data_IF_862403840092
#
_entry.id   IF_862403840092
#
_cell.length_a   1.000
_cell.length_b   1.000
_cell.length_c   1.000
_cell.angle_alpha   90.00
_cell.angle_beta   90.00
_cell.angle_gamma   90.00
#
_symmetry.space_group_name_H-M   'P 1'
#
loop_
_entity.id
_entity.type
_entity.pdbx_description
1 polymer ?
#
# COMPACT_ATOMS: atom_id res chain seq x y z
N UNK A 1 -14.92 -32.35 -0.97
CA UNK A 1 -13.81 -30.85 -0.43
C UNK A 1 -13.74 -30.42 -1.51
N UNK A 2 -14.48 -29.13 -1.13
CA UNK A 2 -14.66 -27.80 -2.47
C UNK A 2 -13.23 -27.23 -1.43
N UNK A 3 -12.27 -27.23 -1.95
CA UNK A 3 -10.98 -26.40 -1.17
C UNK A 3 -10.84 -24.76 -1.83
N UNK A 4 -9.51 -24.56 -1.74
CA UNK A 4 -8.83 -23.29 -2.56
C UNK A 4 -8.51 -23.58 -3.83
N UNK A 5 -8.70 -24.96 -4.00
CA UNK A 5 -8.86 -25.28 -5.87
C UNK A 5 -9.97 -24.61 -6.53
N UNK A 6 -11.13 -24.25 -6.01
CA UNK A 6 -12.33 -24.13 -6.44
C UNK A 6 -12.09 -22.21 -6.74
N UNK A 7 -11.65 -21.99 -5.81
CA UNK A 7 -11.00 -20.54 -5.90
C UNK A 7 -9.98 -20.41 -6.59
N UNK A 8 -9.14 -21.08 -6.92
CA UNK A 8 -8.40 -20.72 -7.92
C UNK A 8 -8.49 -20.97 -9.30
N UNK A 9 -9.42 -22.13 -9.74
CA UNK A 9 -10.13 -22.41 -10.69
C UNK A 9 -10.81 -20.72 -11.36
N UNK A 10 -11.66 -20.04 -10.28
CA UNK A 10 -12.22 -19.08 -10.67
C UNK A 10 -11.12 -17.28 -10.33
N UNK A 11 -9.72 -17.56 -10.74
CA UNK A 11 -8.73 -16.38 -10.93
C UNK A 11 -9.65 -15.79 -11.84
N UNK A 12 -9.78 -16.77 -13.05
CA UNK A 12 -10.25 -15.70 -13.95
C UNK A 12 -11.34 -14.79 -14.15
N UNK A 13 -12.15 -14.96 -13.18
CA UNK A 13 -13.76 -14.61 -12.68
C UNK A 13 -13.22 -13.67 -11.47
N UNK A 14 -12.27 -13.70 -11.33
CA UNK A 14 -12.27 -12.00 -9.82
C UNK A 14 -11.28 -10.75 -10.68
N UNK A 15 -11.89 -10.55 -10.66
CA UNK A 15 -11.14 -8.79 -11.14
C UNK A 15 -10.54 -8.02 -10.44
N UNK A 16 -9.64 -7.57 -10.17
CA UNK A 16 -8.91 -6.71 -9.63
C UNK A 16 -9.52 -5.62 -8.99
N UNK A 17 -9.49 -5.75 -7.74
CA UNK A 17 -10.43 -4.80 -6.89
C UNK A 17 -12.25 -5.00 -7.08
N UNK A 18 -12.20 -6.78 -7.41
CA UNK A 18 -13.26 -7.33 -7.14
C UNK A 18 -13.63 -7.99 -5.91
N UNK A 19 -14.70 -8.27 -5.56
CA UNK A 19 -15.02 -9.35 -4.03
C UNK A 19 -15.91 -10.51 -4.40
N UNK A 20 -15.86 -11.51 -3.95
CA UNK A 20 -16.71 -12.69 -3.92
C UNK A 20 -17.29 -13.26 -2.30
N UNK A 21 -18.64 -13.60 -2.21
CA UNK A 21 -18.87 -14.49 -1.13
C UNK A 21 -18.71 -15.66 -1.72
N UNK A 22 -18.55 -16.66 -0.43
CA UNK A 22 -18.95 -18.10 -0.54
C UNK A 22 -18.44 -18.66 0.63
N UNK A 23 -18.63 -20.11 0.72
CA UNK A 23 -17.67 -20.93 1.52
C UNK A 23 -16.35 -21.60 1.36
N UNK A 24 -15.89 -21.38 2.58
CA UNK A 24 -14.39 -21.56 2.43
C UNK A 24 -14.15 -22.40 4.17
N UNK A 25 -13.87 -23.85 3.83
CA UNK A 25 -13.68 -25.26 4.27
C UNK A 25 -14.87 -24.74 5.56
N UNK A 26 -16.34 -24.69 5.05
CA UNK A 26 -17.62 -24.80 5.65
C UNK A 26 -17.76 -23.76 6.47
N UNK A 27 -16.92 -22.61 6.20
CA UNK A 27 -17.03 -21.30 6.94
C UNK A 27 -17.52 -20.25 5.91
N UNK A 28 -18.39 -19.54 6.11
CA UNK A 28 -18.90 -18.31 5.16
C UNK A 28 -17.70 -17.26 5.05
N UNK A 29 -17.19 -17.03 3.85
CA UNK A 29 -15.81 -16.06 3.74
C UNK A 29 -16.23 -14.46 2.75
N UNK A 30 -15.87 -13.63 3.12
CA UNK A 30 -15.45 -12.86 1.82
C UNK A 30 -14.13 -12.60 0.94
N UNK A 31 -13.74 -12.53 -0.14
CA UNK A 31 -12.89 -12.72 -0.41
C UNK A 31 -12.48 -11.62 -1.59
N UNK A 32 -11.44 -10.88 -1.27
CA UNK A 32 -11.61 -9.36 -1.77
C UNK A 32 -9.99 -9.73 -2.83
N UNK A 33 -10.16 -9.57 -4.18
CA UNK A 33 -8.89 -9.29 -4.74
C UNK A 33 -7.89 -7.50 -4.83
N UNK A 34 -7.61 -7.61 -3.50
CA UNK A 34 -6.77 -6.20 -3.36
C UNK A 34 -5.98 -6.57 -3.12
N UNK A 35 -4.51 -5.52 -3.23
CA UNK A 35 -3.24 -5.59 -3.20
C UNK A 35 -2.79 -4.81 -2.17
N UNK A 36 -2.23 -4.90 -0.92
CA UNK A 36 -1.36 -3.93 -0.43
C UNK A 36 0.05 -3.86 -0.52
N UNK A 37 0.66 -5.09 -1.21
CA UNK A 37 2.26 -4.68 -1.51
C UNK A 37 2.98 -4.85 -3.17
N UNK A 38 1.02 -4.82 -3.50
CA UNK A 38 1.82 -4.62 -5.25
C UNK A 38 1.42 -5.82 -6.22
N UNK A 39 1.86 -7.18 -5.48
CA UNK A 39 1.93 -8.37 -5.94
C UNK A 39 0.32 -8.83 -5.78
N UNK A 40 0.20 -10.03 -6.65
CA UNK A 40 -1.08 -10.57 -6.42
C UNK A 40 -1.38 -11.40 -5.19
N UNK A 41 -2.49 -10.11 -4.85
CA UNK A 41 -3.11 -10.56 -3.26
C UNK A 41 -4.64 -11.12 -3.08
N UNK A 42 -5.34 -11.38 -2.20
CA UNK A 42 -6.35 -11.19 -1.42
C UNK A 42 -6.66 -11.54 0.16
N UNK A 43 -7.29 -11.02 0.30
CA UNK A 43 -8.08 -10.86 1.26
C UNK A 43 -8.94 -11.78 2.14
N UNK A 44 -9.08 -12.50 3.14
CA UNK A 44 -9.99 -13.33 3.42
C UNK A 44 -10.84 -13.26 4.57
N UNK A 45 -11.99 -12.50 4.64
CA UNK A 45 -12.27 -11.98 5.84
C UNK A 45 -13.45 -13.00 6.04
N UNK A 46 -13.42 -13.49 7.36
CA UNK A 46 -14.14 -14.46 8.16
C UNK A 46 -14.95 -13.66 9.19
N UNK A 47 -16.26 -14.22 10.04
CA UNK A 47 -16.51 -13.71 10.95
C UNK A 47 -15.29 -14.19 12.10
N UNK A 48 -15.21 -13.08 12.99
CA UNK A 48 -14.12 -13.42 14.20
C UNK A 48 -13.67 -14.78 15.13
N UNK A 49 -14.62 -15.28 15.32
CA UNK A 49 -14.36 -16.74 15.98
C UNK A 49 -13.66 -17.39 15.29
N UNK A 50 -14.03 -17.34 13.94
CA UNK A 50 -13.23 -18.38 12.64
C UNK A 50 -11.68 -18.02 12.48
N UNK A 51 -11.74 -16.95 12.68
CA UNK A 51 -9.94 -16.59 12.04
C UNK A 51 -8.71 -17.34 12.81
N UNK A 52 -8.98 -17.46 13.87
CA UNK A 52 -7.82 -18.88 14.15
C UNK A 52 -7.73 -20.08 13.34
N UNK A 53 -9.24 -20.86 13.22
CA UNK A 53 -9.17 -21.76 12.29
C UNK A 53 -9.02 -21.63 10.53
N UNK A 54 -9.31 -20.42 10.22
CA UNK A 54 -9.06 -20.01 9.16
C UNK A 54 -7.80 -19.87 8.70
N UNK A 55 -6.83 -18.96 9.55
CA UNK A 55 -5.63 -19.03 9.34
C UNK A 55 -4.56 -20.68 9.35
N UNK A 56 -5.20 -21.34 10.46
CA UNK A 56 -4.34 -23.41 10.51
C UNK A 56 -4.91 -23.70 9.02
N UNK A 57 -6.08 -23.62 8.37
CA UNK A 57 -6.32 -23.92 7.51
C UNK A 57 -5.67 -23.84 6.11
N UNK A 58 -5.54 -21.97 5.72
CA UNK A 58 -5.05 -21.63 4.57
C UNK A 58 -3.06 -21.77 5.23
N UNK A 59 -2.31 -22.02 5.88
CA UNK A 59 -1.03 -22.72 6.18
C UNK A 59 -1.16 -23.93 6.03
N UNK A 60 -2.24 -24.83 6.34
CA UNK A 60 -1.89 -26.20 6.19
C UNK A 60 -2.01 -26.66 4.61
N UNK A 61 -3.32 -25.98 3.81
CA UNK A 61 -3.17 -26.31 2.40
C UNK A 61 -2.29 -25.43 1.59
N UNK A 62 -1.35 -24.40 2.24
CA UNK A 62 -0.54 -23.79 1.29
C UNK A 62 0.93 -24.27 1.73
N UNK A 63 1.04 -25.67 2.37
CA UNK A 63 2.44 -26.38 2.47
C UNK A 63 2.79 -26.82 1.29
N UNK A 64 1.35 -27.75 0.16
CA UNK A 64 2.21 -27.83 -0.87
C UNK A 64 2.92 -26.64 -1.92
N UNK A 65 2.59 -25.39 -1.46
CA UNK A 65 2.84 -24.27 -2.15
C UNK A 65 4.18 -23.67 -1.98
N UNK A 66 4.60 -24.24 -0.02
CA UNK A 66 5.42 -23.67 0.31
C UNK A 66 5.23 -22.38 1.36
N UNK A 67 4.21 -21.85 1.34
CA UNK A 67 3.62 -20.48 1.91
C UNK A 67 4.70 -20.30 2.88
N UNK A 68 4.40 -19.16 3.66
CA UNK A 68 5.65 -18.84 4.21
C UNK A 68 4.39 -17.44 5.67
N UNK A 69 4.44 -17.14 6.40
CA UNK A 69 3.79 -16.07 6.87
C UNK A 69 4.85 -15.23 7.07
N UNK A 70 4.55 -13.87 6.82
CA UNK A 70 5.28 -12.65 7.03
C UNK A 70 4.75 -11.67 7.74
N UNK A 71 5.40 -10.78 8.57
CA UNK A 71 5.13 -9.82 9.52
C UNK A 71 4.74 -8.21 8.53
N UNK A 72 4.11 -7.49 9.42
CA UNK A 72 4.02 -6.40 9.05
C UNK A 72 5.80 -5.48 8.71
N UNK A 73 6.95 -5.70 8.80
CA UNK A 73 7.72 -4.74 8.64
C UNK A 73 7.94 -5.75 6.99
N UNK A 74 7.95 -6.40 6.86
CA UNK A 74 7.87 -7.36 5.08
C UNK A 74 6.87 -6.62 4.65
N UNK A 75 5.88 -6.91 4.94
CA UNK A 75 4.79 -5.86 4.17
C UNK A 75 5.21 -4.22 4.01
N UNK A 76 5.62 -3.71 4.99
CA UNK A 76 5.57 -2.36 4.88
C UNK A 76 7.15 -1.78 4.06
N UNK A 77 7.63 -3.07 3.95
CA UNK A 77 9.09 -3.12 2.68
C UNK A 77 7.96 -2.91 1.46
N UNK A 78 7.62 -3.81 1.23
CA UNK A 78 6.70 -4.55 -0.05
C UNK A 78 6.10 -3.11 -0.43
N UNK A 79 4.99 -2.49 0.42
CA UNK A 79 4.29 -1.52 0.33
C UNK A 79 5.05 -0.02 -0.78
N UNK A 80 6.36 -0.02 0.21
CA UNK A 80 7.29 1.18 -0.72
C UNK A 80 7.65 1.25 -1.33
N UNK A 81 8.62 -0.36 -1.79
CA UNK A 81 8.72 -0.61 -2.76
C UNK A 81 8.16 -0.32 -4.13
N UNK A 82 6.84 -0.98 -4.10
CA UNK A 82 5.42 -0.63 -4.81
C UNK A 82 5.27 1.13 -5.24
N UNK A 83 5.53 1.66 -4.02
CA UNK A 83 5.40 3.37 -3.68
C UNK A 83 3.89 3.57 -3.23
N UNK A 84 3.55 2.19 -2.89
CA UNK A 84 1.89 2.50 -2.12
C UNK A 84 1.92 3.47 -0.35
N UNK A 85 1.26 4.58 -0.62
CA UNK A 85 0.83 5.38 0.34
C UNK A 85 0.12 4.93 1.83
N UNK A 86 0.71 5.52 2.82
CA UNK A 86 -0.12 4.78 3.80
C UNK A 86 0.20 5.88 5.06
N UNK A 87 -0.47 5.45 6.08
CA UNK A 87 0.19 6.02 7.20
C UNK A 87 0.44 7.45 7.58
N UNK A 88 1.86 7.71 7.54
CA UNK A 88 2.13 9.23 7.45
C UNK A 88 2.19 10.30 6.32
N UNK A 89 1.75 9.61 5.20
CA UNK A 89 2.12 10.24 4.27
C UNK A 89 -0.05 10.44 3.60
N UNK A 90 -0.62 10.04 4.54
CA UNK A 90 -2.33 10.15 4.64
C UNK A 90 -2.71 11.44 5.11
N UNK A 91 -2.03 12.06 5.62
CA UNK A 91 -2.50 13.34 6.66
C UNK A 91 -3.50 13.98 6.21
N UNK A 92 -4.08 15.10 7.35
CA UNK A 92 -4.85 15.73 6.71
C UNK A 92 -3.91 16.99 5.83
N UNK A 93 -3.24 17.02 5.50
CA UNK A 93 -2.40 18.51 4.99
C UNK A 93 -2.14 17.73 3.77
N UNK A 94 -2.14 16.95 2.93
CA UNK A 94 -2.25 15.92 1.90
C UNK A 94 -3.61 15.99 0.86
N UNK A 95 -3.33 16.09 -0.55
CA UNK A 95 -4.36 15.67 -1.46
C UNK A 95 -4.15 14.76 -2.24
N UNK A 96 -5.40 14.22 -2.81
CA UNK A 96 -4.69 13.03 -4.09
C UNK A 96 -3.30 13.21 -5.30
N UNK A 97 -3.63 14.43 -5.83
CA UNK A 97 -2.21 15.22 -6.24
C UNK A 97 -1.00 14.98 -5.90
N UNK A 98 -0.45 15.11 -4.14
CA UNK A 98 0.59 15.01 -3.57
C UNK A 98 1.10 13.93 -3.58
N UNK A 99 0.03 12.86 -3.38
CA UNK A 99 0.40 11.47 -3.16
C UNK A 99 0.33 10.54 -4.38
N UNK A 100 0.58 10.82 -5.67
CA UNK A 100 0.45 10.31 -6.88
C UNK A 100 -0.69 9.51 -7.36
N UNK A 101 -2.31 9.78 -6.32
CA UNK A 101 -3.48 9.20 -6.88
C UNK A 101 -4.10 9.93 -7.50
N UNK A 102 -3.76 11.13 -8.29
CA UNK A 102 -4.75 11.81 -9.45
C UNK A 102 -5.71 11.06 -10.13
N UNK A 103 -5.04 9.76 -10.76
CA UNK A 103 -6.20 8.52 -11.39
C UNK A 103 -7.05 8.59 -10.82
N UNK A 104 -7.24 8.37 -9.21
CA UNK A 104 -8.10 7.86 -8.59
C UNK A 104 -9.32 9.21 -8.69
N UNK A 105 -8.88 10.34 -8.43
CA UNK A 105 -10.32 11.45 -8.83
C UNK A 105 -10.58 11.33 -10.12
N UNK A 106 -11.98 11.00 -10.10
CA UNK A 106 -12.94 11.51 -10.77
C UNK A 106 -12.81 12.39 -11.69
N UNK A 107 -12.66 12.60 -13.39
CA UNK A 107 -12.98 13.20 -14.04
C UNK A 107 -14.94 14.22 -14.31
N UNK A 108 -15.08 12.97 -14.78
CA UNK A 108 -16.94 12.36 -14.91
C UNK A 108 -17.88 12.49 -13.86
N UNK A 109 -17.46 12.21 -12.88
CA UNK A 109 -18.27 11.93 -11.32
C UNK A 109 -18.59 13.45 -10.75
N UNK A 110 -19.77 14.04 -10.06
CA UNK A 110 -19.56 14.45 -8.78
C UNK A 110 -19.47 14.12 -7.80
N UNK A 111 -18.34 14.50 -6.87
CA UNK A 111 -18.30 13.90 -5.23
C UNK A 111 -18.18 14.92 -4.45
N UNK A 112 -18.05 14.91 -3.22
CA UNK A 112 -17.85 15.79 -2.39
C UNK A 112 -16.32 15.58 -2.38
N UNK A 113 -16.16 17.18 -2.04
CA UNK A 113 -14.69 17.73 -2.02
C UNK A 113 -14.05 18.15 -3.39
N UNK A 114 -14.61 17.70 -4.68
CA UNK A 114 -14.53 17.76 -5.90
C UNK A 114 -14.01 19.68 -5.93
N UNK A 115 -14.65 20.41 -5.52
CA UNK A 115 -14.90 21.69 -5.97
C UNK A 115 -13.67 22.41 -4.94
N UNK A 116 -13.04 21.94 -3.42
CA UNK A 116 -12.22 22.12 -3.14
C UNK A 116 -10.85 21.43 -3.70
N UNK A 117 -10.67 20.63 -4.61
CA UNK A 117 -9.63 20.21 -5.16
C UNK A 117 -8.77 21.75 -6.04
N UNK A 118 -10.40 22.24 -6.40
CA UNK A 118 -9.95 23.36 -7.41
C UNK A 118 -9.08 24.56 -7.16
N UNK A 119 -9.10 24.73 -5.05
CA UNK A 119 -8.61 25.63 -4.77
C UNK A 119 -7.07 26.26 -5.34
N UNK A 120 -6.98 27.61 -5.22
CA UNK A 120 -5.57 27.98 -5.62
C UNK A 120 -4.33 27.18 -4.89
N UNK A 121 -4.27 27.13 -3.60
CA UNK A 121 -3.57 26.58 -2.69
C UNK A 121 -3.77 25.09 -2.72
N UNK A 122 -4.20 24.45 -3.62
CA UNK A 122 -4.32 23.14 -3.58
C UNK A 122 -3.55 23.01 -5.29
N UNK A 123 -3.57 23.47 -6.45
CA UNK A 123 -3.29 23.53 -7.82
C UNK A 123 -1.81 24.24 -7.85
N UNK A 124 -1.33 24.71 -6.85
CA UNK A 124 -0.27 25.98 -6.61
C UNK A 124 1.16 24.63 -7.19
N UNK A 125 1.76 25.25 -7.73
CA UNK A 125 2.83 24.31 -8.30
C UNK A 125 4.16 24.32 -7.80
N UNK A 126 4.45 24.97 -6.64
CA UNK A 126 5.10 24.70 -5.38
C UNK A 126 4.92 23.29 -4.31
N UNK A 127 3.56 22.71 -4.96
CA UNK A 127 3.58 22.09 -3.65
C UNK A 127 4.01 20.97 -3.78
N UNK A 128 4.60 20.18 -2.78
CA UNK A 128 5.26 19.09 -2.32
C UNK A 128 4.62 18.00 -2.81
N UNK A 129 5.24 16.78 -3.41
CA UNK A 129 4.51 15.98 -4.19
C UNK A 129 5.29 14.43 -3.18
N UNK A 130 5.24 13.41 -3.66
CA UNK A 130 5.81 12.10 -2.76
C UNK A 130 6.53 12.08 -4.13
N UNK A 131 7.38 11.40 -3.80
CA UNK A 131 8.34 11.06 -5.10
C UNK A 131 8.99 9.94 -4.22
N UNK A 132 9.76 8.99 -5.10
CA UNK A 132 10.83 7.37 -4.57
C UNK A 132 11.84 8.24 -4.63
N UNK A 133 13.21 7.88 -3.83
CA UNK A 133 14.49 8.55 -3.41
C UNK A 133 15.14 7.13 -3.17
N UNK A 134 16.54 7.34 -3.67
CA UNK A 134 17.33 5.79 -3.51
C UNK A 134 18.58 6.66 -3.05
N UNK A 135 19.31 6.23 -1.86
CA UNK A 135 20.49 6.68 -1.86
C UNK A 135 21.67 6.37 -2.80
N UNK A 136 22.78 7.48 -3.44
CA UNK A 136 23.74 7.52 -4.48
C UNK A 136 24.24 6.38 -4.17
N UNK A 137 24.63 5.84 -2.77
CA UNK A 137 25.79 4.92 -2.34
C UNK A 137 25.11 3.44 -1.95
N UNK A 138 24.24 3.30 -2.14
CA UNK A 138 23.27 2.27 -2.29
C UNK A 138 22.61 1.73 -0.98
N UNK A 139 23.84 2.07 0.53
CA UNK A 139 24.10 1.63 1.53
C UNK A 139 23.62 2.46 2.29
N UNK A 140 23.57 3.52 2.26
CA UNK A 140 22.89 4.55 3.70
C UNK A 140 21.33 3.85 4.09
N UNK A 141 21.00 3.91 4.73
CA UNK A 141 19.34 3.65 5.30
C UNK A 141 19.44 5.25 5.72
N UNK A 142 18.09 5.60 4.91
CA UNK A 142 17.63 7.11 5.59
C UNK A 142 16.51 6.93 6.45
N UNK A 143 16.80 7.35 7.91
CA UNK A 143 16.11 7.40 8.55
C UNK A 143 14.51 7.95 8.37
N UNK A 144 13.29 7.68 8.65
CA UNK A 144 12.14 8.70 8.65
C UNK A 144 12.23 9.63 9.53
N UNK A 145 11.44 10.62 9.03
CA UNK A 145 11.53 11.84 9.39
C UNK A 145 12.49 12.61 9.12
N UNK A 146 13.90 12.11 8.55
CA UNK A 146 15.20 13.10 8.18
C UNK A 146 14.76 14.12 6.89
N UNK A 147 15.31 14.99 7.08
CA UNK A 147 14.64 16.49 6.31
C UNK A 147 15.68 16.49 4.87
N UNK A 148 15.01 16.36 4.14
CA UNK A 148 15.49 16.89 2.91
C UNK A 148 15.62 18.32 2.89
N UNK A 149 17.47 18.95 2.08
CA UNK A 149 17.49 20.13 2.44
C UNK A 149 18.15 20.25 0.84
N UNK A 150 18.51 21.68 0.61
CA UNK A 150 19.63 21.88 -0.36
C UNK A 150 21.00 22.13 -0.49
N UNK A 151 21.42 22.41 0.96
CA UNK A 151 22.28 22.56 1.24
C UNK A 151 22.98 22.11 2.80
N UNK A 152 23.32 21.27 3.11
CA UNK A 152 23.51 20.51 4.71
C UNK A 152 24.42 21.20 5.17
N UNK A 153 25.26 22.17 4.63
CA UNK A 153 26.31 22.94 5.46
C UNK A 153 25.44 24.35 5.35
N UNK A 154 24.63 24.77 5.48
CA UNK A 154 24.09 26.10 5.36
C UNK A 154 23.20 26.21 6.63
N UNK A 155 23.63 27.48 7.16
CA UNK A 155 23.32 27.87 8.53
C UNK A 155 21.78 27.82 9.20
N UNK A 156 21.32 27.57 10.06
CA UNK A 156 19.97 27.19 11.02
C UNK A 156 19.26 28.80 10.97
N UNK A 157 18.29 28.77 10.48
CA UNK A 157 17.35 27.51 10.22
C UNK A 157 17.76 27.56 8.33
N UNK A 158 17.97 25.93 8.28
CA UNK A 158 18.46 26.03 7.01
C UNK A 158 16.73 25.73 6.21
N UNK A 159 16.26 25.83 5.37
CA UNK A 159 15.21 25.51 4.87
C UNK A 159 14.59 24.21 4.16
N UNK A 160 13.63 23.59 4.60
CA UNK A 160 13.44 22.03 4.13
C UNK A 160 12.82 22.14 2.98
N UNK A 161 13.17 21.54 1.96
CA UNK A 161 12.55 21.21 0.58
C UNK A 161 11.40 19.92 0.63
N UNK A 162 11.09 19.15 1.64
CA UNK A 162 10.36 18.02 2.02
C UNK A 162 11.32 17.19 3.41
N UNK A 163 10.61 15.91 3.42
CA UNK A 163 11.24 14.96 4.38
C UNK A 163 10.92 13.32 3.76
N UNK A 164 11.23 12.39 4.60
CA UNK A 164 11.17 11.27 4.29
C UNK A 164 10.40 10.50 4.98
N UNK A 165 9.60 10.09 4.48
CA UNK A 165 7.62 9.92 5.27
C UNK A 165 7.73 8.39 5.91
N UNK A 166 8.48 7.64 4.68
CA UNK A 166 8.79 5.97 4.76
C UNK A 166 10.35 5.91 4.29
N UNK A 167 10.79 4.76 4.82
CA UNK A 167 12.12 4.52 4.36
C UNK A 167 12.38 2.55 4.75
N UNK A 168 12.59 1.61 3.76
CA UNK A 168 13.22 0.60 4.14
C UNK A 168 14.30 0.12 3.41
N UNK A 169 15.12 -1.16 3.98
CA UNK A 169 15.86 -1.58 2.94
C UNK A 169 15.17 -2.72 1.73
N UNK A 170 15.60 -2.46 0.45
CA UNK A 170 14.58 -2.95 -0.59
C UNK A 170 15.62 -4.17 -1.01
N UNK A 171 15.39 -5.52 -0.99
CA UNK A 171 16.71 -6.46 -1.79
C UNK A 171 16.38 -6.53 -3.63
N UNK A 172 14.96 -5.45 -3.69
CA UNK A 172 15.01 -5.61 -5.46
C UNK A 172 15.59 -4.33 -5.85
N UNK A 173 15.89 -3.43 -5.16
CA UNK A 173 17.17 -1.89 -5.96
C UNK A 173 18.29 -2.46 -5.03
N UNK A 174 18.66 -3.42 -5.27
CA UNK A 174 20.39 -3.54 -4.74
C UNK A 174 21.28 -3.37 -5.56
#
# INVERSE_FOLDING_TARGET
SRGLGDVYKRQEGLPFMGYMEGDLFGVKARIFRISFSGELAYEVNVESDYGNFMWEKIIEVGEEFKIQPYGTEALSTLRIEMGHVAGSELDGRTIPFDNALEGLVSKKKDFIGKRSLQRSAFIAEDRQRIVGVVPLDKQTSIPEGSHLVKDDKAPLPNPKLGHISASCWSVEYD
#
